data_IF_940580967134
#
_entry.id   IF_940580967134
#
_cell.length_a   1.000
_cell.length_b   1.000
_cell.length_c   1.000
_cell.angle_alpha   90.00
_cell.angle_beta   90.00
_cell.angle_gamma   90.00
#
_symmetry.space_group_name_H-M   'P 1'
#
loop_
_entity.id
_entity.type
_entity.pdbx_description
1 polymer ?
#
# COMPACT_ATOMS: atom_id res chain seq x y z
N UNK A 1 -12.63 13.60 4.09
CA UNK A 1 -13.29 12.64 4.11
C UNK A 1 -12.50 11.25 4.06
N UNK A 2 -13.13 10.09 4.87
CA UNK A 2 -12.43 9.00 4.79
C UNK A 2 -12.96 8.24 3.44
N UNK A 3 -12.60 7.08 3.01
CA UNK A 3 -12.44 6.27 1.85
C UNK A 3 -13.75 6.08 1.91
N UNK A 4 -14.09 5.32 3.49
CA UNK A 4 -15.49 4.72 3.72
C UNK A 4 -16.67 4.94 3.27
N UNK A 5 -16.70 6.26 3.41
CA UNK A 5 -17.70 7.41 3.36
C UNK A 5 -17.72 8.06 1.73
N UNK A 6 -16.42 7.69 0.87
CA UNK A 6 -16.96 8.28 -0.94
C UNK A 6 -17.36 7.28 -0.98
N UNK A 7 -16.87 5.74 -0.48
CA UNK A 7 -16.98 4.33 -1.86
C UNK A 7 -19.29 4.41 -1.40
N UNK A 8 -19.73 5.22 -0.25
CA UNK A 8 -20.93 5.27 0.22
C UNK A 8 -21.74 6.08 -0.56
N UNK A 9 -21.09 7.24 -0.85
CA UNK A 9 -21.78 7.95 -1.36
C UNK A 9 -21.96 7.60 -2.68
N UNK A 10 -20.76 7.32 -3.60
CA UNK A 10 -20.63 6.90 -4.87
C UNK A 10 -22.05 5.58 -5.20
N UNK A 11 -22.24 4.57 -4.19
CA UNK A 11 -23.17 3.82 -4.28
C UNK A 11 -24.78 4.70 -4.15
N UNK A 12 -24.90 5.80 -3.12
CA UNK A 12 -26.32 6.35 -3.45
C UNK A 12 -26.65 7.14 -4.71
N UNK A 13 -25.43 7.31 -5.33
CA UNK A 13 -25.13 8.16 -6.51
C UNK A 13 -25.07 9.17 -6.47
N UNK A 14 -24.21 9.71 -5.53
CA UNK A 14 -23.72 11.01 -5.15
C UNK A 14 -22.08 10.98 -5.97
N UNK A 15 -22.46 12.08 -6.49
CA UNK A 15 -20.79 12.05 -7.97
C UNK A 15 -20.96 13.75 -7.64
N UNK A 16 -19.27 14.20 -6.79
CA UNK A 16 -19.47 15.41 -7.09
C UNK A 16 -18.39 16.11 -8.09
N UNK A 17 -18.51 17.29 -8.97
CA UNK A 17 -18.02 17.57 -9.93
C UNK A 17 -15.81 17.71 -9.96
N UNK A 18 -15.56 17.65 -8.68
CA UNK A 18 -13.72 17.69 -8.22
C UNK A 18 -13.83 16.59 -7.18
N UNK A 19 -12.83 16.15 -7.44
CA UNK A 19 -12.07 15.00 -6.38
C UNK A 19 -10.97 15.10 -6.04
N UNK A 20 -10.39 15.23 -4.82
CA UNK A 20 -8.54 15.09 -4.51
C UNK A 20 -8.44 14.17 -3.57
N UNK A 21 -8.33 12.92 -4.15
CA UNK A 21 -7.97 12.03 -3.59
C UNK A 21 -6.61 12.00 -3.32
N UNK A 22 -6.35 11.65 -1.96
CA UNK A 22 -4.75 11.69 -1.95
C UNK A 22 -4.71 10.54 -0.70
N UNK A 23 -3.16 10.09 -0.45
CA UNK A 23 -2.96 8.77 0.39
C UNK A 23 -1.74 7.72 0.19
N UNK A 24 -1.46 7.08 0.74
CA UNK A 24 -0.63 5.83 0.60
C UNK A 24 -1.19 4.82 0.05
N UNK A 25 -2.89 4.38 0.00
CA UNK A 25 -3.25 3.43 -0.37
C UNK A 25 -3.50 3.32 -2.24
N UNK A 26 -2.74 3.19 -2.48
CA UNK A 26 -3.22 3.17 -4.17
C UNK A 26 -4.16 2.49 -4.57
N UNK A 27 -4.12 0.85 -3.64
CA UNK A 27 -5.06 -0.16 -4.18
C UNK A 27 -6.65 0.67 -4.25
N UNK A 28 -7.30 0.76 -2.87
CA UNK A 28 -8.51 1.40 -2.71
C UNK A 28 -8.70 3.22 -3.75
N UNK A 29 -7.52 3.48 -4.07
CA UNK A 29 -7.77 5.07 -4.66
C UNK A 29 -8.19 4.52 -6.22
N UNK A 30 -7.74 3.11 -7.01
CA UNK A 30 -7.82 2.76 -8.32
C UNK A 30 -9.15 2.24 -8.24
N UNK A 31 -9.26 1.35 -6.88
CA UNK A 31 -11.08 1.21 -6.55
C UNK A 31 -11.99 2.14 -7.07
N UNK A 32 -11.73 3.23 -5.72
CA UNK A 32 -12.49 4.29 -6.07
C UNK A 32 -12.82 4.75 -7.42
N UNK A 33 -11.72 4.63 -7.90
CA UNK A 33 -11.24 5.60 -9.73
C UNK A 33 -12.36 4.52 -10.33
N UNK A 34 -12.03 3.44 -10.31
CA UNK A 34 -12.84 2.27 -11.47
C UNK A 34 -14.68 2.36 -11.27
N UNK A 35 -14.86 2.17 -9.83
CA UNK A 35 -16.22 2.36 -9.59
C UNK A 35 -16.89 3.82 -9.91
N UNK A 36 -15.90 5.14 -10.40
CA UNK A 36 -16.59 6.21 -10.40
C UNK A 36 -16.62 6.09 -11.78
N UNK A 37 -15.59 5.61 -12.35
CA UNK A 37 -15.99 5.34 -14.22
C UNK A 37 -16.76 4.50 -14.45
N UNK A 38 -17.27 3.45 -14.00
CA UNK A 38 -18.20 2.29 -13.78
C UNK A 38 -19.78 3.25 -13.78
N UNK A 39 -19.69 4.00 -13.10
CA UNK A 39 -21.07 4.97 -12.63
C UNK A 39 -20.98 6.06 -13.47
N UNK A 40 -20.14 6.43 -14.13
CA UNK A 40 -20.30 8.04 -14.51
C UNK A 40 -20.19 7.36 -16.95
N UNK A 41 -19.66 6.06 -16.95
CA UNK A 41 -19.50 6.26 -18.41
C UNK A 41 -19.68 4.58 -18.56
N UNK A 42 -20.40 4.52 -19.10
CA UNK A 42 -21.04 2.84 -20.06
C UNK A 42 -19.16 2.40 -20.77
N UNK A 43 -19.47 1.28 -20.52
CA UNK A 43 -17.87 0.49 -20.82
C UNK A 43 -17.29 0.61 -22.64
N UNK A 44 -18.37 1.02 -23.38
CA UNK A 44 -18.05 1.04 -24.46
C UNK A 44 -17.92 2.39 -24.75
N UNK A 45 -17.73 3.43 -24.01
CA UNK A 45 -17.58 4.82 -24.41
C UNK A 45 -15.95 5.27 -23.24
N UNK A 46 -15.73 4.55 -22.57
CA UNK A 46 -14.74 4.56 -21.57
C UNK A 46 -13.19 5.18 -21.95
N UNK A 47 -12.87 4.97 -23.39
CA UNK A 47 -11.95 5.11 -24.38
C UNK A 47 -12.11 6.88 -24.38
N UNK A 48 -12.97 7.19 -24.96
CA UNK A 48 -13.22 8.38 -25.07
C UNK A 48 -13.67 9.75 -23.51
N UNK A 49 -14.42 8.92 -22.76
CA UNK A 49 -14.34 9.74 -22.06
C UNK A 49 -13.65 9.97 -20.76
N UNK A 50 -12.39 9.22 -20.88
CA UNK A 50 -11.34 8.86 -19.44
C UNK A 50 -9.98 9.59 -20.43
N UNK A 51 -9.84 11.11 -19.41
CA UNK A 51 -8.43 11.85 -19.98
C UNK A 51 -7.34 11.74 -18.77
N UNK A 52 -6.12 11.25 -18.95
CA UNK A 52 -5.58 11.81 -18.27
C UNK A 52 -4.42 12.79 -18.45
N UNK A 53 -4.12 12.75 -17.00
CA UNK A 53 -2.69 14.61 -17.42
C UNK A 53 -2.06 14.10 -16.45
N UNK A 54 -0.60 14.17 -16.23
CA UNK A 54 0.15 14.54 -15.41
C UNK A 54 0.85 16.22 -14.70
N UNK A 55 0.77 16.32 -13.63
CA UNK A 55 1.68 17.91 -12.98
C UNK A 55 2.38 18.23 -13.44
N UNK A 56 3.18 17.20 -13.38
CA UNK A 56 4.78 16.84 -13.54
C UNK A 56 5.09 17.19 -15.02
N UNK A 57 4.05 17.19 -15.82
CA UNK A 57 4.16 17.32 -17.38
C UNK A 57 3.59 18.37 -18.20
N UNK A 58 2.48 18.57 -17.65
CA UNK A 58 2.07 19.88 -18.09
C UNK A 58 1.61 20.98 -17.15
N UNK A 59 1.32 21.99 -17.39
CA UNK A 59 0.52 23.13 -16.70
C UNK A 59 -1.13 22.88 -16.17
N UNK A 60 -1.61 23.28 -15.16
CA UNK A 60 -2.87 23.16 -14.79
C UNK A 60 -4.04 23.73 -15.90
N UNK A 61 -3.69 24.58 -16.69
CA UNK A 61 -4.45 25.59 -17.23
C UNK A 61 -4.67 24.46 -18.99
N UNK A 62 -4.24 23.34 -19.19
CA UNK A 62 -4.16 22.20 -20.18
C UNK A 62 -5.43 21.53 -19.81
N UNK A 63 -4.72 21.11 -18.60
CA UNK A 63 -6.40 20.40 -17.82
C UNK A 63 -7.31 20.93 -17.90
N UNK A 64 -7.86 22.56 -17.47
CA UNK A 64 -8.74 23.19 -17.58
C UNK A 64 -9.26 23.39 -18.61
N UNK A 65 -8.35 23.56 -19.76
CA UNK A 65 -9.02 23.97 -21.04
C UNK A 65 -10.01 22.48 -21.70
N UNK A 66 -9.06 21.57 -21.23
CA UNK A 66 -9.83 19.88 -21.24
C UNK A 66 -11.22 20.28 -20.57
N UNK A 67 -10.95 20.59 -19.30
CA UNK A 67 -12.48 20.33 -17.90
C UNK A 67 -13.30 21.34 -18.84
N UNK A 68 -13.13 22.55 -19.22
CA UNK A 68 -14.18 23.61 -19.85
C UNK A 68 -14.85 23.02 -21.44
N UNK A 69 -14.29 22.13 -21.92
CA UNK A 69 -14.74 21.59 -23.26
C UNK A 69 -15.82 20.57 -23.10
N UNK A 70 -16.60 20.86 -24.22
CA UNK A 70 -17.87 19.81 -23.79
C UNK A 70 -17.57 18.65 -24.45
N UNK A 71 -17.90 17.66 -24.01
CA UNK A 71 -17.82 16.11 -24.02
C UNK A 71 -18.20 16.16 -25.47
N UNK A 72 -17.51 15.15 -26.42
CA UNK A 72 -17.97 14.63 -27.53
C UNK A 72 -18.73 13.39 -26.95
N UNK A 73 -19.88 13.04 -27.57
CA UNK A 73 -20.46 11.87 -27.94
C UNK A 73 -21.02 11.25 -26.77
N UNK A 74 -20.84 11.76 -25.35
CA UNK A 74 -20.84 11.34 -24.32
C UNK A 74 -22.04 12.22 -23.34
N UNK A 75 -22.08 11.94 -22.30
CA UNK A 75 -22.63 12.80 -21.43
C UNK A 75 -22.23 13.75 -20.23
N UNK A 76 -20.76 12.59 -19.99
CA UNK A 76 -20.10 13.30 -18.87
C UNK A 76 -18.30 12.45 -19.60
N UNK A 77 -17.74 13.52 -19.00
CA UNK A 77 -16.21 12.71 -19.10
C UNK A 77 -15.61 13.02 -17.94
N UNK A 78 -14.50 11.99 -17.65
CA UNK A 78 -13.78 12.03 -16.76
C UNK A 78 -12.60 12.09 -16.80
N UNK A 79 -11.56 13.14 -15.82
CA UNK A 79 -10.37 13.70 -16.01
C UNK A 79 -9.34 13.27 -15.09
N UNK A 80 -8.70 12.48 -15.34
CA UNK A 80 -8.14 11.78 -14.07
C UNK A 80 -6.44 12.11 -14.08
N UNK A 81 -6.01 13.13 -12.77
CA UNK A 81 -4.85 14.28 -13.15
C UNK A 81 -3.84 13.52 -11.98
N UNK A 82 -2.63 12.95 -12.53
CA UNK A 82 -1.95 12.87 -11.44
C UNK A 82 -1.49 13.98 -10.68
N UNK A 83 -1.28 14.02 -9.62
CA UNK A 83 -0.64 15.34 -8.64
C UNK A 83 0.62 15.00 -8.24
N UNK A 84 1.56 15.72 -8.23
CA UNK A 84 3.05 16.20 -7.40
C UNK A 84 2.72 17.25 -7.08
N UNK A 85 2.26 18.53 -7.52
CA UNK A 85 2.52 19.91 -7.90
C UNK A 85 1.53 20.87 -6.64
N UNK A 86 0.09 20.54 -7.47
CA UNK A 86 -0.70 21.52 -6.68
C UNK A 86 -1.19 21.12 -4.99
N UNK A 87 -1.61 19.98 -4.86
CA UNK A 87 -2.22 20.10 -3.85
C UNK A 87 -0.98 18.73 -2.67
N UNK A 88 0.08 18.20 -3.29
CA UNK A 88 1.25 17.74 -3.14
C UNK A 88 2.11 18.39 -2.52
N UNK A 89 2.48 17.81 -1.11
CA UNK A 89 3.64 18.14 -0.09
C UNK A 89 4.91 18.12 -0.69
N UNK A 90 5.14 19.18 -1.71
CA UNK A 90 6.96 18.89 -1.81
C UNK A 90 7.85 19.79 -2.51
N UNK A 91 8.70 19.99 -2.75
CA UNK A 91 9.33 21.07 -3.04
C UNK A 91 9.35 20.83 -4.82
N UNK A 92 8.56 22.35 -5.49
CA UNK A 92 8.61 22.80 -6.95
C UNK A 92 9.77 22.40 -7.11
N UNK A 93 10.24 21.13 -8.14
CA UNK A 93 10.41 21.08 -8.34
C UNK A 93 10.86 20.85 -10.38
N UNK A 94 9.41 21.43 -10.49
CA UNK A 94 8.77 21.59 -11.78
C UNK A 94 9.17 22.69 -12.31
N UNK A 95 9.69 22.54 -13.50
CA UNK A 95 10.08 24.42 -14.28
C UNK A 95 9.08 24.38 -14.81
N UNK A 96 7.89 24.01 -14.47
CA UNK A 96 6.36 24.40 -15.02
C UNK A 96 5.37 25.30 -13.96
N UNK A 97 5.08 26.30 -14.76
CA UNK A 97 4.35 27.37 -13.60
C UNK A 97 2.87 26.73 -13.55
N UNK A 98 1.98 26.29 -12.89
CA UNK A 98 0.65 25.89 -12.56
C UNK A 98 0.13 27.07 -12.16
N UNK A 99 -0.64 27.69 -13.04
CA UNK A 99 -1.71 29.32 -12.34
C UNK A 99 -3.02 28.57 -11.64
N UNK A 100 -2.21 28.48 -10.11
CA UNK A 100 -3.64 27.53 -8.83
C UNK A 100 -4.96 28.61 -8.45
N UNK A 101 -4.55 30.07 -9.13
CA UNK A 101 -5.72 30.46 -8.92
C UNK A 101 -6.85 29.99 -10.10
N UNK A 102 -6.51 29.58 -11.35
CA UNK A 102 -7.57 29.29 -12.09
C UNK A 102 -8.45 28.33 -11.99
N UNK A 103 -7.33 27.10 -11.37
CA UNK A 103 -7.90 26.15 -10.85
C UNK A 103 -9.31 26.59 -9.62
N UNK A 104 -8.83 27.37 -8.77
CA UNK A 104 -9.90 28.01 -7.78
C UNK A 104 -11.19 28.55 -8.38
N UNK A 105 -11.21 29.44 -8.82
CA UNK A 105 -11.95 29.82 -9.95
C UNK A 105 -13.17 28.78 -10.83
N UNK A 106 -11.92 27.82 -11.21
CA UNK A 106 -13.03 26.09 -11.89
C UNK A 106 -13.54 25.88 -10.62
N UNK A 107 -12.93 25.66 -9.47
CA UNK A 107 -13.61 24.94 -8.38
C UNK A 107 -15.08 25.70 -7.72
N UNK A 108 -15.14 27.31 -8.08
CA UNK A 108 -16.38 27.59 -7.74
C UNK A 108 -17.28 27.48 -8.50
N UNK A 109 -17.43 27.14 -9.80
CA UNK A 109 -18.06 27.26 -10.90
C UNK A 109 -17.75 26.11 -11.54
N UNK A 110 -17.84 24.64 -11.46
CA UNK A 110 -17.29 23.12 -11.97
C UNK A 110 -18.21 23.34 -13.44
N UNK A 111 -17.79 22.93 -14.49
CA UNK A 111 -18.60 22.24 -15.06
C UNK A 111 -19.55 20.67 -15.22
N UNK A 112 -20.37 20.89 -15.39
CA UNK A 112 -21.56 19.65 -14.57
C UNK A 112 -21.03 18.51 -15.61
N UNK A 113 -20.80 18.50 -16.88
CA UNK A 113 -19.88 17.84 -17.76
C UNK A 113 -19.12 17.28 -17.56
N UNK A 114 -18.22 17.59 -16.77
CA UNK A 114 -16.53 17.11 -16.37
C UNK A 114 -16.62 16.55 -14.78
N UNK A 115 -16.05 15.46 -14.39
CA UNK A 115 -15.54 15.22 -12.95
C UNK A 115 -13.99 15.15 -13.31
N UNK A 116 -13.72 16.14 -12.31
CA UNK A 116 -12.15 16.13 -12.17
C UNK A 116 -11.73 15.27 -11.22
N UNK A 117 -10.77 14.41 -10.97
CA UNK A 117 -10.01 13.97 -9.90
C UNK A 117 -8.55 13.86 -10.04
N UNK A 118 -8.18 14.61 -8.76
CA UNK A 118 -6.60 14.58 -8.55
C UNK A 118 -6.40 13.17 -7.91
N UNK A 119 -5.26 12.58 -8.31
CA UNK A 119 -4.48 11.39 -7.91
C UNK A 119 -3.28 11.78 -6.76
N UNK A 120 -3.14 12.18 -5.41
CA UNK A 120 -2.00 12.58 -4.81
C UNK A 120 -1.59 11.35 -4.30
N UNK A 121 -0.37 10.99 -4.82
CA UNK A 121 0.57 10.02 -4.10
C UNK A 121 1.21 10.19 -2.84
N UNK A 122 0.92 11.18 -2.04
CA UNK A 122 0.96 11.64 -0.84
C UNK A 122 0.36 11.20 0.52
N UNK A 123 0.59 10.84 1.65
CA UNK A 123 -0.12 10.81 3.01
C UNK A 123 -0.62 12.15 2.89
N UNK A 124 -0.82 13.22 2.97
CA UNK A 124 -1.20 14.34 3.11
C UNK A 124 -1.18 15.70 2.09
N UNK A 125 -2.38 16.00 1.84
CA UNK A 125 -1.91 17.40 0.85
C UNK A 125 -1.25 18.53 1.45
N UNK A 126 -0.95 19.70 1.34
CA UNK A 126 -0.41 20.63 2.13
C UNK A 126 -1.12 21.99 1.99
N UNK A 127 -1.82 21.42 3.69
CA UNK A 127 -2.92 22.13 4.41
C UNK A 127 -2.70 23.80 3.75
N UNK A 128 -1.21 24.27 4.23
CA UNK A 128 -1.44 25.65 4.15
C UNK A 128 -1.69 26.32 2.67
N UNK A 129 -1.66 25.43 1.93
CA UNK A 129 -1.86 26.15 0.03
C UNK A 129 -3.80 26.39 0.16
N UNK A 130 -4.31 27.45 -0.41
CA UNK A 130 -5.72 27.52 -0.52
C UNK A 130 -6.04 26.62 -1.26
N UNK A 131 -6.12 26.07 -2.50
CA UNK A 131 -6.44 24.73 -3.25
C UNK A 131 -6.64 23.78 -2.14
N UNK A 132 -5.89 23.34 -1.24
CA UNK A 132 -6.37 22.26 -0.34
C UNK A 132 -7.36 22.78 0.75
N UNK A 133 -7.88 23.81 1.17
CA UNK A 133 -8.34 24.81 1.76
C UNK A 133 -9.59 24.46 1.18
N UNK A 134 -9.86 24.91 -0.36
CA UNK A 134 -11.15 25.32 -1.08
C UNK A 134 -11.77 24.06 -0.91
N UNK A 135 -10.64 23.13 -1.70
CA UNK A 135 -11.19 21.74 -1.81
C UNK A 135 -11.74 20.76 -0.11
N UNK A 136 -11.35 20.96 0.93
CA UNK A 136 -11.84 20.76 1.80
C UNK A 136 -13.55 21.07 2.10
N UNK A 137 -13.58 22.43 2.07
CA UNK A 137 -14.96 23.56 2.35
C UNK A 137 -15.96 22.87 1.67
N UNK A 138 -15.57 21.91 0.22
CA UNK A 138 -16.44 21.44 -0.79
C UNK A 138 -16.62 20.00 -0.60
N UNK A 139 -16.54 19.22 0.78
CA UNK A 139 -16.06 17.71 0.77
C UNK A 139 -15.48 16.82 -0.34
N UNK A 140 -14.65 17.76 -0.83
CA UNK A 140 -14.08 17.12 -1.87
C UNK A 140 -12.89 16.58 -1.96
N UNK A 141 -12.24 16.53 -0.60
CA UNK A 141 -10.91 16.00 -0.60
C UNK A 141 -11.39 14.29 0.17
N UNK A 142 -11.05 13.57 -0.48
CA UNK A 142 -10.85 12.11 -0.44
C UNK A 142 -9.29 11.37 0.60
N UNK A 143 -9.30 10.58 1.62
CA UNK A 143 -8.01 10.31 2.34
C UNK A 143 -8.24 8.39 1.89
N UNK A 144 -6.92 8.35 1.57
CA UNK A 144 -6.74 6.86 0.89
C UNK A 144 -6.08 6.42 1.62
N UNK A 145 -5.92 6.30 3.20
CA UNK A 145 -4.11 5.28 4.02
C UNK A 145 -5.06 4.00 4.31
N UNK A 146 -3.61 3.24 4.15
CA UNK A 146 -4.18 1.84 4.71
C UNK A 146 -4.95 1.75 5.95
N UNK A 147 -5.57 0.68 5.73
CA UNK A 147 -6.61 0.24 6.29
C UNK A 147 -5.98 -0.88 7.59
N UNK A 148 -6.54 -0.41 8.97
CA UNK A 148 -6.34 -0.97 10.14
C UNK A 148 -6.58 -2.87 10.01
N UNK A 149 -5.81 -3.45 10.89
CA UNK A 149 -5.92 -5.10 10.83
C UNK A 149 -7.41 -5.33 10.67
N UNK A 150 -8.37 -4.89 11.93
CA UNK A 150 -9.92 -5.36 11.65
C UNK A 150 -10.47 -4.96 10.55
N UNK A 151 -10.02 -3.53 9.66
CA UNK A 151 -10.63 -3.61 8.15
C UNK A 151 -10.28 -3.97 6.98
N UNK A 152 -9.00 -4.59 7.25
CA UNK A 152 -8.50 -4.84 5.97
C UNK A 152 -9.01 -6.47 5.95
N UNK A 153 -9.34 -7.16 7.17
CA UNK A 153 -10.34 -8.84 7.33
C UNK A 153 -11.47 -8.33 7.07
N UNK A 154 -12.36 -7.50 7.42
CA UNK A 154 -13.89 -7.09 6.95
C UNK A 154 -13.31 -6.82 5.47
N UNK A 155 -12.42 -5.85 4.67
CA UNK A 155 -12.24 -5.84 3.09
C UNK A 155 -12.20 -7.51 3.04
N UNK A 156 -11.39 -7.97 2.85
CA UNK A 156 -11.05 -9.02 2.27
C UNK A 156 -12.82 -10.27 1.71
N UNK A 157 -13.20 -9.85 3.31
CA UNK A 157 -14.59 -10.40 3.51
C UNK A 157 -15.91 -9.55 2.42
N UNK A 158 -16.00 -8.93 2.60
CA UNK A 158 -16.97 -7.93 1.47
C UNK A 158 -15.88 -8.05 0.26
N UNK A 159 -15.06 -8.35 -0.10
CA UNK A 159 -14.52 -8.68 -1.63
C UNK A 159 -15.12 -10.39 -1.82
N UNK A 160 -15.18 -10.87 -1.41
CA UNK A 160 -15.92 -12.35 -1.76
C UNK A 160 -17.08 -12.38 -1.56
N UNK A 161 -17.87 -11.53 -0.54
CA UNK A 161 -19.20 -11.31 -0.80
C UNK A 161 -19.61 -10.70 -1.98
N UNK A 162 -18.88 -9.74 -2.36
CA UNK A 162 -19.57 -9.35 -4.01
C UNK A 162 -19.19 -9.98 -5.14
N UNK A 163 -18.33 -11.10 -5.18
CA UNK A 163 -18.55 -12.66 -5.79
C UNK A 163 -19.61 -13.24 -5.62
N UNK A 164 -20.50 -13.27 -4.51
CA UNK A 164 -21.88 -14.35 -4.11
C UNK A 164 -21.10 -15.19 -3.34
N UNK A 165 -19.79 -15.11 -2.66
CA UNK A 165 -19.16 -16.32 -1.58
C UNK A 165 -18.76 -15.38 -0.62
N UNK A 166 -18.60 -16.74 0.74
CA UNK A 166 -18.09 -16.41 1.77
C UNK A 166 -17.26 -16.58 2.12
N UNK A 167 -15.98 -15.82 2.85
CA UNK A 167 -14.85 -15.88 3.49
C UNK A 167 -15.34 -16.13 4.92
N UNK A 168 -14.71 -16.99 5.67
CA UNK A 168 -14.93 -17.51 7.22
C UNK A 168 -13.53 -16.28 7.76
N UNK A 169 -14.06 -14.98 8.58
CA UNK A 169 -13.36 -14.77 9.90
C UNK A 169 -11.87 -15.14 10.15
N UNK A 170 -12.20 -16.54 10.44
CA UNK A 170 -10.28 -17.73 10.40
C UNK A 170 -9.83 -17.80 9.65
N UNK A 171 -10.81 -17.51 8.18
CA UNK A 171 -9.87 -17.67 6.87
C UNK A 171 -9.33 -16.05 6.13
N UNK A 172 -9.98 -15.36 6.57
CA UNK A 172 -9.34 -13.92 6.70
C UNK A 172 -8.23 -14.14 7.36
N UNK A 173 -8.76 -14.10 8.72
CA UNK A 173 -7.35 -14.03 9.42
C UNK A 173 -5.76 -14.94 9.37
N UNK A 174 -6.02 -16.05 8.15
CA UNK A 174 -5.15 -16.95 8.25
C UNK A 174 -4.56 -16.71 6.64
N UNK A 175 -5.22 -15.50 5.81
CA UNK A 175 -5.31 -15.06 4.63
C UNK A 175 -3.76 -13.73 4.76
N UNK A 176 -4.55 -13.11 5.81
CA UNK A 176 -3.49 -12.06 6.17
C UNK A 176 -2.55 -12.39 6.33
N UNK A 177 -1.91 -13.45 7.45
CA UNK A 177 -0.48 -14.15 8.08
C UNK A 177 0.25 -14.15 6.87
N UNK A 178 -0.70 -14.97 6.09
CA UNK A 178 0.39 -15.45 4.71
C UNK A 178 1.02 -14.82 3.18
N UNK A 179 -0.05 -13.88 3.74
CA UNK A 179 0.32 -12.64 2.55
C UNK A 179 0.67 -11.41 2.77
N UNK A 180 0.41 -10.75 3.97
CA UNK A 180 0.68 -9.44 4.40
C UNK A 180 -0.50 -8.78 4.13
N UNK A 181 -0.02 -7.52 4.26
CA UNK A 181 -0.78 -6.26 3.88
C UNK A 181 -1.16 -5.80 2.47
N UNK A 182 -1.00 -5.94 1.88
CA UNK A 182 -0.63 -5.88 0.20
C UNK A 182 -2.06 -6.36 -0.08
N UNK A 183 -2.88 -5.14 -0.60
CA UNK A 183 -4.19 -5.20 -0.96
C UNK A 183 -4.62 -6.16 -2.50
N UNK A 184 -2.97 -5.53 -3.01
CA UNK A 184 -3.31 -5.75 -4.35
C UNK A 184 -3.31 -7.75 -4.28
N UNK A 185 -2.70 -8.36 -3.51
CA UNK A 185 -2.12 -9.48 -3.34
C UNK A 185 -3.04 -10.01 -2.44
N UNK A 186 -3.74 -9.81 -1.45
CA UNK A 186 -4.92 -9.97 -0.77
C UNK A 186 -6.13 -9.95 -2.04
N UNK A 187 -6.13 -9.16 -2.78
CA UNK A 187 -7.52 -9.05 -3.85
C UNK A 187 -7.12 -10.70 -5.06
N UNK A 188 -5.95 -10.53 -5.67
CA UNK A 188 -6.00 -11.63 -5.97
C UNK A 188 -5.79 -12.95 -5.88
N UNK A 189 -5.62 -13.43 -4.40
CA UNK A 189 -5.57 -14.16 -3.82
C UNK A 189 -7.18 -14.42 -2.82
N UNK A 190 -7.88 -14.14 -2.87
CA UNK A 190 -9.36 -13.96 -2.31
C UNK A 190 -10.31 -14.50 -3.95
N UNK A 191 -10.19 -13.28 -4.68
CA UNK A 191 -10.51 -13.97 -6.22
C UNK A 191 -10.12 -15.35 -6.30
N UNK A 192 -9.02 -15.96 -6.21
CA UNK A 192 -8.19 -17.51 -6.46
C UNK A 192 -9.28 -18.00 -5.61
N UNK A 193 -9.44 -17.95 -4.42
CA UNK A 193 -9.87 -19.25 -3.09
C UNK A 193 -11.48 -18.90 -4.00
N UNK A 194 -11.93 -17.57 -4.01
CA UNK A 194 -13.71 -17.27 -4.62
C UNK A 194 -13.55 -18.17 -6.08
N UNK A 195 -12.59 -18.35 -6.70
CA UNK A 195 -12.89 -19.17 -8.03
C UNK A 195 -12.86 -20.54 -7.85
N UNK A 196 -11.96 -20.86 -6.80
CA UNK A 196 -11.86 -22.15 -6.23
C UNK A 196 -13.46 -22.84 -5.53
N UNK A 197 -14.18 -22.03 -4.42
CA UNK A 197 -14.96 -22.41 -3.93
C UNK A 197 -16.64 -22.79 -4.58
N UNK A 198 -16.16 -22.02 -5.79
CA UNK A 198 -17.50 -21.77 -6.56
C UNK A 198 -18.78 -20.80 -6.37
N UNK A 199 -19.47 -20.54 -6.95
CA UNK A 199 -20.93 -19.94 -6.31
C UNK A 199 -21.95 -20.21 -5.22
N UNK A 200 -21.97 -19.30 -4.35
CA UNK A 200 -22.68 -19.88 -3.16
C UNK A 200 -21.43 -20.35 -2.55
N UNK A 201 -20.43 -20.53 -2.69
CA UNK A 201 -19.37 -21.27 -1.69
C UNK A 201 -18.71 -20.77 -0.38
N UNK A 202 -18.12 -21.20 -0.19
CA UNK A 202 -17.50 -21.24 1.33
C UNK A 202 -16.10 -21.25 1.19
N UNK A 203 -14.93 -19.85 1.86
CA UNK A 203 -13.73 -20.24 1.75
C UNK A 203 -13.52 -20.27 3.42
N UNK A 204 -12.78 -21.61 3.66
CA UNK A 204 -12.38 -21.70 5.04
C UNK A 204 -10.82 -21.74 5.04
N UNK A 205 -10.72 -21.64 6.42
CA UNK A 205 -9.43 -21.39 6.90
C UNK A 205 -8.08 -23.11 6.32
N UNK A 206 -8.72 -24.10 6.21
CA UNK A 206 -7.80 -24.90 5.52
C UNK A 206 -7.99 -24.69 3.92
N UNK A 207 -8.65 -24.29 3.15
CA UNK A 207 -8.70 -23.91 1.80
C UNK A 207 -7.37 -22.84 1.69
N UNK A 208 -7.07 -22.13 2.26
CA UNK A 208 -6.21 -21.01 2.80
C UNK A 208 -4.93 -21.30 2.58
N UNK A 209 -4.90 -22.67 3.83
CA UNK A 209 -3.92 -23.37 3.92
C UNK A 209 -3.19 -23.92 2.96
N UNK A 210 -3.88 -24.61 2.01
CA UNK A 210 -3.43 -25.29 1.28
C UNK A 210 -3.58 -24.77 -0.12
N UNK A 211 -4.01 -23.42 -0.50
CA UNK A 211 -3.85 -23.16 -1.85
C UNK A 211 -3.36 -21.53 -1.74
N UNK A 212 -2.86 -21.37 -0.30
CA UNK A 212 -2.24 -19.64 -0.45
C UNK A 212 -0.94 -20.16 0.04
N UNK A 213 0.35 -19.79 -0.79
CA UNK A 213 1.70 -19.75 -0.62
C UNK A 213 2.11 -18.32 0.95
N UNK A 214 2.73 -19.28 1.08
CA UNK A 214 3.52 -17.75 2.36
C UNK A 214 4.39 -16.80 1.63
N UNK A 215 3.70 -15.47 1.42
CA UNK A 215 4.56 -14.71 0.76
C UNK A 215 5.91 -14.57 1.00
N UNK A 216 7.27 -14.60 0.25
CA UNK A 216 8.17 -14.33 0.46
C UNK A 216 9.18 -13.90 2.15
N UNK A 217 8.30 -12.13 1.73
CA UNK A 217 8.26 -11.50 3.41
C UNK A 217 7.34 -11.92 4.11
N UNK A 218 6.91 -12.24 4.15
CA UNK A 218 5.92 -12.95 5.51
C UNK A 218 7.37 -14.25 6.17
N UNK A 219 7.71 -15.06 4.86
CA UNK A 219 8.05 -16.14 5.42
C UNK A 219 9.83 -15.58 5.78
N UNK A 220 10.27 -14.19 5.67
CA UNK A 220 11.58 -13.69 5.92
C UNK A 220 11.06 -13.14 7.36
N UNK A 221 10.12 -12.79 7.54
CA UNK A 221 9.44 -12.13 9.06
C UNK A 221 9.51 -13.53 9.91
N UNK A 222 9.16 -14.33 9.59
CA UNK A 222 8.68 -16.28 10.72
C UNK A 222 10.23 -16.41 10.50
N UNK A 223 11.21 -16.20 9.97
CA UNK A 223 12.35 -16.48 9.78
C UNK A 223 13.11 -15.44 10.70
N UNK A 224 12.96 -14.32 11.09
CA UNK A 224 13.73 -13.58 12.20
C UNK A 224 12.66 -13.83 13.15
N UNK A 225 11.46 -14.21 13.50
CA UNK A 225 11.12 -14.79 14.66
C UNK A 225 11.91 -15.94 15.41
N UNK A 226 11.79 -16.44 14.35
CA UNK A 226 12.31 -18.33 15.04
C UNK A 226 14.60 -17.65 15.17
N UNK A 227 14.84 -17.38 14.25
CA UNK A 227 16.20 -16.31 15.08
C UNK A 227 15.91 -15.84 16.62
N UNK A 228 15.25 -15.04 16.57
CA UNK A 228 14.85 -14.50 17.99
C UNK A 228 14.23 -15.10 18.75
N UNK A 229 13.77 -16.61 18.57
CA UNK A 229 13.21 -17.35 19.81
C UNK A 229 14.72 -18.80 19.76
N UNK A 230 15.78 -18.45 19.33
CA UNK A 230 16.99 -19.12 19.07
C UNK A 230 16.74 -20.50 18.76
N UNK A 231 15.54 -20.71 17.46
CA UNK A 231 15.20 -21.61 17.01
C UNK A 231 16.02 -21.71 16.03
N UNK A 232 17.18 -22.04 16.09
CA UNK A 232 18.13 -22.02 14.38
C UNK A 232 17.90 -22.92 13.52
N UNK A 233 17.65 -24.17 13.92
CA UNK A 233 17.53 -25.51 12.96
C UNK A 233 15.59 -25.25 11.96
N UNK A 234 14.82 -24.36 12.62
CA UNK A 234 14.21 -23.70 12.21
C UNK A 234 14.25 -22.73 11.06
N UNK A 235 14.86 -21.38 11.43
CA UNK A 235 15.23 -20.42 10.52
C UNK A 235 15.55 -21.29 9.41
N UNK A 236 17.11 -22.06 9.49
CA UNK A 236 17.82 -22.65 8.46
C UNK A 236 16.86 -23.50 7.61
N UNK A 237 15.83 -24.02 8.10
CA UNK A 237 14.73 -24.94 7.11
C UNK A 237 13.50 -23.85 6.53
N UNK A 238 13.43 -22.87 6.84
CA UNK A 238 12.76 -21.90 6.36
C UNK A 238 13.60 -21.36 5.35
N UNK A 239 14.73 -20.70 5.47
CA UNK A 239 16.07 -20.43 4.37
C UNK A 239 15.78 -21.44 3.35
N UNK A 240 16.24 -22.50 3.66
CA UNK A 240 16.37 -23.67 2.47
C UNK A 240 15.24 -23.93 1.35
N UNK A 241 14.00 -23.50 2.77
CA UNK A 241 12.73 -23.57 1.54
C UNK A 241 12.14 -22.46 0.66
N UNK A 242 13.19 -21.35 1.37
CA UNK A 242 13.07 -20.22 0.34
C UNK A 242 14.05 -20.55 -1.12
N UNK A 243 15.13 -20.78 -0.75
CA UNK A 243 15.82 -21.38 -1.79
C UNK A 243 15.45 -22.41 -2.70
N UNK A 244 14.54 -22.99 -2.29
CA UNK A 244 14.09 -24.32 -3.25
C UNK A 244 12.68 -23.34 -3.96
N UNK A 245 12.18 -22.54 -3.35
CA UNK A 245 10.92 -21.39 -4.64
C UNK A 245 11.68 -20.46 -5.43
N UNK A 246 12.72 -20.85 -5.20
CA UNK A 246 14.10 -20.12 -6.37
C UNK A 246 14.26 -18.71 -6.07
N UNK A 247 14.03 -18.26 -4.48
CA UNK A 247 14.31 -16.95 -4.48
C UNK A 247 15.72 -16.99 -4.46
N UNK A 248 15.97 -15.54 -4.70
CA UNK A 248 17.77 -15.16 -4.92
C UNK A 248 18.32 -14.53 -3.41
N UNK A 249 19.46 -15.40 -2.26
CA UNK A 249 19.50 -14.62 -1.56
C UNK A 249 20.34 -13.60 -1.47
N UNK A 250 20.66 -12.60 -2.17
CA UNK A 250 20.47 -11.09 -2.11
C UNK A 250 18.85 -10.46 -1.68
N UNK A 251 18.13 -10.80 -2.27
CA UNK A 251 16.78 -10.65 -1.90
C UNK A 251 16.47 -10.79 -1.10
N UNK A 252 16.46 -12.13 -0.37
CA UNK A 252 16.25 -12.34 0.93
C UNK A 252 16.99 -11.70 2.05
N UNK A 253 18.36 -11.44 2.38
CA UNK A 253 19.13 -10.27 2.82
C UNK A 253 18.92 -9.07 2.60
N UNK A 254 18.43 -8.63 1.22
CA UNK A 254 17.67 -7.16 1.32
C UNK A 254 16.64 -6.86 2.61
N UNK A 255 15.46 -8.00 2.05
CA UNK A 255 14.20 -7.98 2.89
C UNK A 255 14.54 -8.49 4.84
N UNK A 256 15.91 -9.08 4.89
CA UNK A 256 16.00 -9.09 6.16
C UNK A 256 16.97 -8.02 7.09
N UNK A 257 17.23 -6.79 5.84
CA UNK A 257 17.63 -6.09 6.40
C UNK A 257 16.53 -5.12 6.41
N UNK A 258 15.63 -5.04 6.30
CA UNK A 258 14.40 -4.17 5.97
C UNK A 258 13.78 -4.28 7.24
N UNK A 259 13.68 -6.17 7.47
CA UNK A 259 13.23 -6.00 9.03
C UNK A 259 13.88 -5.76 10.02
N UNK A 260 14.85 -5.84 9.64
CA UNK A 260 15.97 -5.55 11.46
C UNK A 260 16.12 -3.98 11.43
N UNK A 261 15.99 -3.33 10.48
CA UNK A 261 16.08 -1.53 10.41
C UNK A 261 14.23 -1.53 10.77
N UNK A 262 13.40 -1.81 10.17
CA UNK A 262 11.85 -1.42 11.13
C UNK A 262 11.81 -1.87 12.54
N UNK A 263 12.39 -3.12 12.94
CA UNK A 263 12.63 -3.38 13.99
C UNK A 263 13.56 -2.28 15.08
N UNK A 264 14.42 -2.07 14.18
CA UNK A 264 15.14 -0.90 15.12
C UNK A 264 14.64 0.33 15.03
N UNK A 265 13.53 1.40 14.38
CA UNK A 265 13.10 2.15 14.02
C UNK A 265 12.06 2.65 14.85
N UNK A 266 11.04 0.99 14.99
CA UNK A 266 10.15 0.34 15.53
C UNK A 266 9.92 1.04 17.51
N UNK A 267 11.46 0.12 17.26
CA UNK A 267 11.90 0.34 18.95
C UNK A 267 12.45 1.65 19.74
N UNK A 268 13.27 2.75 18.88
CA UNK A 268 13.76 4.03 19.07
C UNK A 268 12.44 4.85 19.11
N UNK A 269 11.76 4.95 18.32
CA UNK A 269 10.35 5.35 18.34
C UNK A 269 9.33 4.87 19.56
N UNK A 270 8.99 3.82 19.29
CA UNK A 270 8.27 2.96 20.42
C UNK A 270 9.18 3.61 22.14
N UNK A 271 9.90 3.96 22.25
CA UNK A 271 10.95 4.49 22.79
C UNK A 271 10.95 5.56 23.64
N UNK A 272 10.44 6.86 22.73
CA UNK A 272 9.90 7.87 22.59
C UNK A 272 9.06 8.03 22.95
N UNK A 273 7.77 7.52 23.12
CA UNK A 273 6.21 7.09 23.34
C UNK A 273 5.64 7.41 22.11
N UNK A 274 5.74 7.22 20.75
CA UNK A 274 5.19 7.13 19.74
C UNK A 274 4.10 6.12 19.83
N UNK A 275 2.52 6.38 19.39
CA UNK A 275 1.79 5.70 18.62
C UNK A 275 2.15 4.96 17.76
N UNK A 276 1.53 3.43 17.79
CA UNK A 276 1.36 2.43 16.45
C UNK A 276 1.28 3.25 15.22
N UNK A 277 0.29 4.16 15.03
CA UNK A 277 -0.14 4.86 14.19
C UNK A 277 0.40 6.01 13.71
N UNK A 278 1.31 6.66 14.63
CA UNK A 278 2.37 7.78 14.38
C UNK A 278 3.63 6.91 13.56
N UNK A 279 3.74 6.00 14.08
CA UNK A 279 5.53 5.16 13.90
C UNK A 279 5.31 5.05 12.08
N UNK A 280 3.73 4.50 11.97
CA UNK A 280 3.47 3.80 10.58
C UNK A 280 3.76 4.66 9.64
N UNK A 281 3.12 6.32 10.03
CA UNK A 281 3.23 7.18 8.50
C UNK A 281 4.11 7.32 8.73
N UNK A 282 5.12 7.72 9.81
CA UNK A 282 6.37 8.43 9.68
C UNK A 282 7.41 7.36 9.21
N UNK A 283 7.36 5.78 8.69
CA UNK A 283 8.43 4.97 8.68
C UNK A 283 7.53 4.34 7.34
N UNK A 284 6.13 5.05 6.53
CA UNK A 284 5.72 4.33 5.71
C UNK A 284 5.43 2.83 5.72
N UNK A 285 4.85 2.36 6.49
CA UNK A 285 4.61 1.09 7.19
C UNK A 285 3.25 1.05 7.09
N UNK A 286 2.26 -0.34 6.90
CA UNK A 286 0.90 -0.52 6.94
C UNK A 286 0.86 -0.47 9.04
N UNK A 287 0.16 -0.39 9.13
CA UNK A 287 0.15 -0.06 11.07
C UNK A 287 0.10 -1.56 11.42
N UNK A 288 -0.79 -2.18 10.80
CA UNK A 288 -0.49 -4.38 11.27
C UNK A 288 0.74 -3.90 11.39
N UNK A 289 1.38 -4.32 10.25
CA UNK A 289 3.40 -4.15 10.12
C UNK A 289 4.04 -3.91 10.95
N UNK A 290 3.70 -2.52 11.90
CA UNK A 290 4.39 -2.02 12.67
C UNK A 290 3.62 -2.73 14.51
N UNK A 291 2.91 -2.94 14.31
CA UNK A 291 2.24 -3.86 15.90
C UNK A 291 2.83 -5.28 15.71
N UNK A 292 2.96 -6.09 14.70
CA UNK A 292 4.25 -7.06 14.71
C UNK A 292 5.50 -6.68 14.32
N UNK A 293 5.58 -6.22 13.91
CA UNK A 293 7.55 -5.66 13.97
C UNK A 293 7.45 -5.12 15.56
N UNK A 294 6.72 -4.36 16.20
CA UNK A 294 7.02 -3.97 17.44
C UNK A 294 7.27 -5.03 18.58
N UNK A 295 6.26 -6.24 18.07
CA UNK A 295 6.28 -7.06 19.01
C UNK A 295 7.71 -8.32 18.89
N UNK A 296 8.23 -8.21 17.49
CA UNK A 296 9.56 -8.66 17.37
C UNK A 296 10.58 -8.12 17.83
N UNK A 297 10.18 -6.88 17.51
CA UNK A 297 11.68 -5.93 18.38
C UNK A 297 11.41 -5.78 19.39
N UNK A 298 10.55 -6.58 20.78
CA UNK A 298 10.76 -6.36 22.21
C UNK A 298 11.84 -7.86 22.35
N UNK A 299 12.31 -8.54 21.63
CA UNK A 299 13.10 -9.92 21.56
C UNK A 299 14.27 -9.33 21.84
N UNK A 300 14.90 -7.94 20.65
CA UNK A 300 16.19 -8.06 20.01
C UNK A 300 16.25 -6.53 20.88
N UNK A 301 17.81 -6.56 21.49
CA UNK A 301 18.15 -5.25 22.09
C UNK A 301 18.60 -4.19 20.66
N UNK A 302 18.78 -2.80 21.15
CA UNK A 302 18.92 -1.69 20.47
C UNK A 302 20.15 -1.95 19.37
N UNK A 303 21.33 -1.97 20.63
CA UNK A 303 22.91 -2.91 20.22
C UNK A 303 22.49 -3.79 19.07
N UNK A 304 22.11 -4.90 19.86
CA UNK A 304 22.03 -6.05 18.88
C UNK A 304 21.94 -5.93 17.05
N UNK A 305 20.56 -4.82 17.68
CA UNK A 305 19.81 -4.92 15.90
C UNK A 305 20.66 -3.89 15.16
N UNK A 306 21.72 -2.81 15.68
CA UNK A 306 22.83 -2.00 15.06
C UNK A 306 24.11 -3.05 14.55
N UNK A 307 24.47 -3.73 15.37
CA UNK A 307 25.18 -5.16 15.01
C UNK A 307 25.22 -6.12 14.17
N UNK A 308 23.50 -6.50 13.74
CA UNK A 308 22.87 -7.38 12.71
C UNK A 308 22.86 -6.60 11.45
N UNK A 309 22.67 -5.26 11.69
CA UNK A 309 22.29 -4.01 10.58
C UNK A 309 23.82 -4.01 9.86
N UNK A 310 24.93 -3.78 10.83
CA UNK A 310 26.51 -3.74 10.43
C UNK A 310 26.90 -4.87 9.51
N UNK A 311 26.60 -6.05 10.18
CA UNK A 311 26.96 -7.55 9.58
C UNK A 311 26.82 -7.90 8.57
N UNK A 312 24.70 -7.84 8.16
CA UNK A 312 24.55 -7.53 7.24
C UNK A 312 25.05 -6.63 6.13
N UNK A 313 25.39 -5.30 6.55
CA UNK A 313 25.73 -4.27 5.25
C UNK A 313 27.25 -5.23 4.69
N UNK A 314 28.23 -5.75 5.70
CA UNK A 314 29.46 -6.27 5.11
C UNK A 314 29.27 -7.60 4.19
N UNK A 315 28.11 -8.16 4.72
CA UNK A 315 27.71 -9.18 3.81
C UNK A 315 27.51 -9.08 2.57
N UNK A 316 26.33 -8.15 2.25
CA UNK A 316 25.96 -7.48 0.93
C UNK A 316 27.10 -6.90 0.09
N UNK A 317 28.07 -6.49 0.49
CA UNK A 317 29.46 -6.15 0.46
C UNK A 317 29.99 -7.36 -0.69
N UNK A 318 30.50 -8.28 0.53
CA UNK A 318 31.14 -9.49 -0.25
C UNK A 318 30.66 -10.22 -0.68
N UNK A 319 28.74 -10.55 -0.85
CA UNK A 319 28.33 -11.61 -1.68
C UNK A 319 28.03 -10.62 -3.35
N UNK A 320 28.46 -9.32 -3.34
CA UNK A 320 27.91 -8.55 -4.52
C UNK A 320 29.61 -8.08 -4.97
N UNK A 321 30.50 -8.46 -4.35
CA UNK A 321 32.61 -8.20 -4.71
C UNK A 321 32.40 -10.28 -5.30
N UNK A 322 31.58 -10.86 -5.07
CA UNK A 322 32.02 -12.50 -5.25
C UNK A 322 33.13 -12.76 -4.46
N UNK A 323 33.28 -12.15 -2.86
CA UNK A 323 34.21 -12.59 -1.52
C UNK A 323 34.03 -14.33 -0.98
N UNK A 324 32.28 -13.83 -1.01
CA UNK A 324 31.39 -15.14 -0.59
C UNK A 324 30.55 -15.77 -1.40
N UNK A 325 30.26 -17.01 -1.72
CA UNK A 325 29.21 -17.48 -2.17
C UNK A 325 27.84 -17.02 -1.80
N UNK A 326 26.76 -16.44 -2.37
CA UNK A 326 25.62 -16.05 -1.81
C UNK A 326 24.91 -16.66 -0.95
N UNK A 327 24.79 -17.94 -0.83
CA UNK A 327 24.08 -19.32 -0.23
C UNK A 327 24.65 -19.26 1.01
N UNK A 328 25.88 -19.91 0.84
CA UNK A 328 26.64 -20.38 2.46
C UNK A 328 26.81 -18.78 2.93
N UNK A 329 26.76 -17.67 2.05
CA UNK A 329 27.05 -16.24 3.28
C UNK A 329 26.10 -16.14 4.04
N UNK A 330 24.42 -16.03 3.39
CA UNK A 330 23.89 -15.74 4.48
C UNK A 330 23.19 -16.88 5.21
N UNK A 331 23.65 -18.24 4.76
CA UNK A 331 23.61 -19.12 5.67
C UNK A 331 23.94 -19.17 7.25
N UNK A 332 25.73 -18.84 6.46
CA UNK A 332 26.29 -18.90 8.04
C UNK A 332 26.01 -17.29 8.84
N UNK A 333 25.50 -16.79 8.32
CA UNK A 333 24.92 -15.69 8.60
C UNK A 333 23.76 -15.82 9.51
N UNK A 334 22.93 -16.57 9.08
CA UNK A 334 21.83 -17.17 9.98
C UNK A 334 22.02 -18.07 11.25
N UNK A 335 23.29 -18.62 11.02
CA UNK A 335 23.76 -19.94 12.02
C UNK A 335 24.18 -19.10 13.11
N UNK A 336 25.07 -18.23 13.07
CA UNK A 336 25.85 -17.20 14.00
C UNK A 336 24.81 -16.20 14.30
N UNK A 337 23.46 -15.81 13.90
CA UNK A 337 22.92 -14.70 14.07
C UNK A 337 22.35 -15.66 15.45
N UNK A 338 21.73 -16.94 15.01
CA UNK A 338 21.03 -17.91 15.82
C UNK A 338 21.83 -18.65 17.16
N UNK A 339 23.11 -18.51 17.33
CA UNK A 339 23.88 -19.28 18.12
C UNK A 339 24.15 -17.76 19.08
N UNK A 340 24.34 -16.79 18.96
CA UNK A 340 24.49 -15.90 19.08
C UNK A 340 23.78 -14.86 20.37
N UNK A 341 22.39 -15.27 19.83
CA UNK A 341 21.01 -14.84 20.39
C UNK A 341 20.62 -13.40 20.38
N UNK A 342 19.84 -12.71 21.18
CA UNK A 342 18.58 -11.12 20.58
C UNK A 342 19.41 -10.69 22.03
N UNK A 343 20.13 -10.66 22.45
CA UNK A 343 20.83 -10.45 23.84
C UNK A 343 21.88 -8.83 22.99
#
# INVERSE_FOLDING_TARGET
MEASQAFRELREGTVRPVYVCHGTESYLMNEFVERLTEKLVEPEHRDMAIIRFDTGEMPIDVVLDEAETMPFLVERKLILVRDSVLFASGKESSRIEHRAERLLAYMAQPMETTVLVFLVPHEKPDERKKLVKTAKSSDSVIAFTSLPPEELQRWVMKRAERQNRTLEPAAAEELLKRVGTDMLSLAAETDKLCLHAGEGGRVTAGAVDELVPIATEQNVFRLTEELAALRTGKAISLYYDLLKQREEPIKLMALLVRQFRNMLYVKELGGQGYSPQQMAGQLGLHPYAVKITAEQARKFSVERLSKLLSELADLDYAMKTGQVEKTLGLELFLLRTGSAGAG
#
